data_IF_843684722064
#
_entry.id   IF_843684722064
#
_cell.length_a   1.000
_cell.length_b   1.000
_cell.length_c   1.000
_cell.angle_alpha   90.00
_cell.angle_beta   90.00
_cell.angle_gamma   90.00
#
_symmetry.space_group_name_H-M   'P 1'
#
loop_
_entity.id
_entity.type
_entity.pdbx_description
1 polymer ?
#
# COMPACT_ATOMS: atom_id res chain seq x y z
N UNK A 1 -3.17 8.24 -1.29
CA UNK A 1 -2.04 9.18 -0.59
C UNK A 1 -0.50 8.33 -0.16
N UNK A 2 0.10 8.92 0.60
CA UNK A 2 1.55 8.35 0.78
C UNK A 2 1.16 7.11 2.29
N UNK A 3 2.28 6.23 2.26
CA UNK A 3 2.54 5.38 3.65
C UNK A 3 3.21 6.71 4.37
N UNK A 4 3.25 6.39 5.75
CA UNK A 4 3.82 7.92 6.16
C UNK A 4 5.39 7.48 5.78
N UNK A 5 5.89 6.23 5.82
CA UNK A 5 7.38 6.16 5.63
C UNK A 5 7.52 6.73 4.02
N UNK A 6 6.90 6.71 3.12
CA UNK A 6 7.14 7.12 1.63
C UNK A 6 6.67 8.67 1.40
N UNK A 7 6.19 8.85 2.34
CA UNK A 7 5.99 10.34 2.08
C UNK A 7 6.09 11.15 1.47
N UNK A 8 5.65 12.49 0.91
CA UNK A 8 6.46 13.59 0.33
C UNK A 8 7.81 14.12 0.75
N UNK A 9 8.62 14.26 -0.09
CA UNK A 9 9.73 15.13 0.99
C UNK A 9 9.44 16.53 1.62
N UNK A 10 10.15 16.57 2.53
CA UNK A 10 9.81 17.75 3.07
C UNK A 10 8.53 18.07 4.02
N UNK A 11 7.69 17.12 4.21
CA UNK A 11 6.50 16.76 4.53
C UNK A 11 6.98 16.24 6.00
N UNK A 12 6.68 16.85 7.22
CA UNK A 12 6.97 16.83 8.78
C UNK A 12 6.07 16.42 9.46
N UNK A 13 5.94 14.87 10.16
CA UNK A 13 4.80 14.58 11.04
C UNK A 13 5.34 15.44 12.27
N UNK A 14 4.49 16.63 13.53
CA UNK A 14 4.45 16.87 14.14
C UNK A 14 5.70 16.28 15.10
N UNK A 15 5.53 14.59 15.37
CA UNK A 15 5.94 14.22 16.45
C UNK A 15 7.26 13.70 16.03
N UNK A 16 7.00 13.60 14.52
CA UNK A 16 8.41 12.30 14.15
C UNK A 16 9.73 13.40 13.43
N UNK A 17 9.46 14.42 13.06
CA UNK A 17 10.39 15.41 12.28
C UNK A 17 11.11 14.83 11.10
N UNK A 18 10.77 13.84 10.35
CA UNK A 18 11.44 12.92 9.67
C UNK A 18 10.43 12.70 8.50
N UNK A 19 10.99 13.41 6.88
CA UNK A 19 10.24 12.76 5.85
C UNK A 19 11.51 11.80 5.40
N UNK A 20 11.05 10.86 4.69
CA UNK A 20 11.92 10.21 3.75
C UNK A 20 12.46 11.32 2.32
N UNK A 21 13.67 11.10 1.69
CA UNK A 21 13.92 11.42 0.55
C UNK A 21 13.59 9.77 -0.18
N UNK A 22 13.39 10.15 -1.66
CA UNK A 22 13.15 9.23 -2.98
C UNK A 22 14.03 8.77 -2.93
N UNK A 23 15.50 9.12 -2.36
CA UNK A 23 16.94 8.49 -2.72
C UNK A 23 16.78 7.02 -1.56
N UNK A 24 16.30 7.54 -0.27
CA UNK A 24 16.54 6.30 0.52
C UNK A 24 15.53 5.11 0.71
N UNK A 25 14.77 5.41 -0.59
CA UNK A 25 14.25 3.74 -0.92
C UNK A 25 14.58 3.40 -1.83
N UNK A 26 14.93 1.73 -1.49
CA UNK A 26 15.61 0.97 -1.54
C UNK A 26 15.12 0.28 -2.94
N UNK A 27 13.95 0.00 -3.14
CA UNK A 27 13.45 -0.87 -4.45
C UNK A 27 12.17 0.18 -4.80
N UNK A 28 12.29 1.50 -5.72
CA UNK A 28 11.65 2.71 -5.81
C UNK A 28 10.43 1.96 -7.18
N UNK A 29 10.71 1.34 -7.87
CA UNK A 29 9.97 0.66 -8.95
C UNK A 29 9.29 -0.68 -8.65
N UNK A 30 9.08 -1.26 -7.48
CA UNK A 30 8.03 -1.71 -6.62
C UNK A 30 7.78 -1.28 -5.22
N UNK A 31 7.76 0.16 -4.68
CA UNK A 31 7.44 0.55 -3.31
C UNK A 31 6.19 1.56 -3.87
N UNK A 32 4.76 1.32 -3.33
CA UNK A 32 3.70 2.19 -3.72
C UNK A 32 4.18 3.31 -3.38
N UNK A 33 3.63 4.18 -3.90
CA UNK A 33 3.01 5.94 -3.88
C UNK A 33 1.51 5.87 -3.84
N UNK A 34 0.88 5.41 -4.90
CA UNK A 34 -0.73 5.52 -4.91
C UNK A 34 -1.06 4.71 -5.56
N UNK A 35 -2.54 4.15 -5.02
CA UNK A 35 -2.95 2.99 -5.25
C UNK A 35 -4.76 3.57 -5.65
N UNK A 36 -5.28 2.16 -6.18
CA UNK A 36 -6.72 2.40 -5.93
C UNK A 36 -7.40 2.14 -5.23
N UNK A 37 -7.83 3.38 -3.71
CA UNK A 37 -8.29 3.64 -2.70
C UNK A 37 -9.57 2.60 -2.60
N UNK A 38 -9.83 1.92 -1.60
CA UNK A 38 -11.76 1.69 -2.09
C UNK A 38 -12.56 3.10 -0.45
N UNK A 39 -13.77 2.65 -1.92
CA UNK A 39 -14.66 3.99 -1.01
C UNK A 39 -16.00 3.59 -0.28
N UNK A 40 -16.18 4.47 0.89
CA UNK A 40 -17.03 3.38 1.71
C UNK A 40 -18.19 2.98 0.64
N UNK A 41 -18.68 2.13 1.73
CA UNK A 41 -20.33 0.95 0.82
C UNK A 41 -19.89 0.08 -0.54
N UNK A 42 -18.51 0.33 -0.56
CA UNK A 42 -17.82 -0.86 -1.79
C UNK A 42 -17.33 -1.90 -0.70
N UNK A 43 -17.32 -3.28 -1.78
CA UNK A 43 -17.04 -4.60 -1.22
C UNK A 43 -15.73 -4.60 -1.39
N UNK A 44 -15.50 -4.96 -0.47
CA UNK A 44 -13.77 -4.97 0.36
C UNK A 44 -13.17 -6.35 -0.51
N UNK A 45 -12.01 -6.84 -0.84
CA UNK A 45 -11.32 -7.93 -1.57
C UNK A 45 -11.50 -8.83 -0.74
N UNK A 46 -11.33 -9.17 0.49
CA UNK A 46 -11.73 -9.86 1.37
C UNK A 46 -12.36 -9.39 2.63
N UNK A 47 -12.53 -10.13 3.66
CA UNK A 47 -13.45 -9.81 5.10
C UNK A 47 -12.35 -9.36 6.17
N UNK A 48 -11.18 -9.93 5.98
CA UNK A 48 -10.18 -9.26 7.06
C UNK A 48 -9.47 -8.00 6.19
N UNK A 49 -9.52 -6.97 5.42
CA UNK A 49 -9.40 -6.10 4.98
C UNK A 49 -9.96 -4.79 6.06
N UNK A 50 -9.85 -3.81 6.49
CA UNK A 50 -10.50 -3.06 7.29
C UNK A 50 -11.59 -2.32 6.74
N UNK A 51 -12.21 -1.69 6.95
CA UNK A 51 -13.53 -1.00 6.40
C UNK A 51 -12.88 0.43 5.44
N UNK A 52 -13.02 0.65 4.73
CA UNK A 52 -12.84 1.28 2.80
C UNK A 52 -13.64 2.71 3.93
N UNK A 53 -12.48 3.85 3.74
CA UNK A 53 -12.43 4.87 4.59
C UNK A 53 -13.11 6.02 3.40
N UNK A 54 -12.37 5.90 2.49
CA UNK A 54 -12.69 7.13 1.23
C UNK A 54 -11.32 7.77 1.33
N UNK A 55 -10.24 7.85 2.27
CA UNK A 55 -9.31 8.38 2.70
C UNK A 55 -8.10 8.08 1.56
N UNK A 56 -7.39 8.95 0.90
CA UNK A 56 -6.46 8.54 -0.06
C UNK A 56 -4.90 8.52 0.73
N UNK A 57 -5.23 6.91 0.97
CA UNK A 57 -3.89 6.53 1.86
C UNK A 57 -3.08 5.10 1.16
N UNK A 58 -1.86 4.96 1.30
CA UNK A 58 -1.54 3.94 0.52
C UNK A 58 -1.06 2.87 1.22
N UNK A 59 -2.07 2.06 1.72
CA UNK A 59 -2.13 0.98 2.83
C UNK A 59 -2.77 0.25 1.94
N UNK A 60 -1.98 -1.10 1.97
CA UNK A 60 -2.99 -2.73 1.26
C UNK A 60 -4.54 -2.71 2.16
N UNK A 61 -4.81 -2.59 3.46
CA UNK A 61 -5.97 -2.38 3.36
C UNK A 61 -7.12 -1.68 3.04
N UNK A 62 -6.84 -0.68 2.48
CA UNK A 62 -7.21 0.55 1.50
C UNK A 62 -7.30 -0.04 0.34
N UNK A 63 -6.98 -1.00 -0.51
CA UNK A 63 -6.52 -1.62 -1.85
C UNK A 63 -7.68 -1.75 -2.36
N UNK A 64 -8.28 -1.10 -3.62
CA UNK A 64 -9.64 -1.38 -3.91
C UNK A 64 -9.17 -2.53 -5.08
N UNK A 65 -10.14 -3.71 -5.32
CA UNK A 65 -10.14 -4.65 -6.53
C UNK A 65 -11.17 -4.02 -7.47
N UNK A 66 -11.19 -2.62 -7.83
CA UNK A 66 -12.88 -2.52 -8.72
C UNK A 66 -12.22 -2.84 -9.96
N UNK A 67 -11.48 -3.29 -10.54
CA UNK A 67 -10.94 -3.84 -11.99
C UNK A 67 -11.02 -5.03 -12.32
N UNK A 68 -11.94 -6.04 -11.84
CA UNK A 68 -12.41 -7.41 -11.86
C UNK A 68 -11.31 -8.41 -10.98
N UNK A 69 -11.88 -7.50 -9.49
CA UNK A 69 -10.52 -8.07 -8.17
C UNK A 69 -9.36 -7.69 -8.62
N UNK A 70 -8.83 -6.98 -9.40
CA UNK A 70 -7.64 -6.12 -9.83
C UNK A 70 -7.94 -4.44 -9.46
N UNK A 71 -6.55 -3.72 -9.61
CA UNK A 71 -6.60 -2.27 -8.80
C UNK A 71 -5.24 -1.98 -9.35
N UNK A 72 -4.79 -0.75 -9.77
CA UNK A 72 -3.74 0.42 -10.26
C UNK A 72 -3.00 0.38 -9.04
N UNK A 73 -1.60 0.27 -8.76
CA UNK A 73 -0.65 1.08 -8.28
C UNK A 73 0.26 1.76 -8.83
N UNK A 74 0.42 2.96 -8.73
CA UNK A 74 1.65 3.88 -8.58
C UNK A 74 2.69 3.75 -7.96
N UNK A 75 4.08 3.46 -8.78
CA UNK A 75 5.38 3.43 -7.59
C UNK A 75 6.07 4.47 -7.79
N UNK A 76 7.04 4.32 -6.67
CA UNK A 76 8.24 5.53 -6.65
C UNK A 76 8.86 5.91 -7.71
N UNK A 77 9.22 4.48 -8.54
CA UNK A 77 9.60 5.03 -9.92
C UNK A 77 9.14 5.34 -10.92
N UNK A 78 7.82 6.02 -10.79
CA UNK A 78 7.10 6.56 -12.03
C UNK A 78 6.31 5.19 -12.52
N UNK A 79 6.69 4.11 -12.17
CA UNK A 79 5.94 3.05 -13.45
C UNK A 79 4.31 2.47 -12.29
N UNK A 80 3.46 2.23 -13.53
CA UNK A 80 2.10 1.76 -12.94
C UNK A 80 2.00 0.73 -13.46
N UNK A 81 1.33 -0.02 -12.70
CA UNK A 81 1.08 -1.49 -12.92
C UNK A 81 -0.76 -1.67 -12.49
N UNK A 82 -1.05 -2.40 -13.11
CA UNK A 82 -2.75 -3.06 -12.73
C UNK A 82 -2.13 -4.63 -11.97
N UNK A 83 -2.79 -4.65 -10.63
CA UNK A 83 -2.26 -6.52 -9.82
C UNK A 83 -3.15 -7.18 -9.51
N UNK A 84 -3.91 -8.14 -9.61
CA UNK A 84 -4.78 -8.96 -8.82
C UNK A 84 -4.48 -8.42 -7.53
N UNK A 85 -5.92 -8.62 -6.61
CA UNK A 85 -5.63 -8.01 -5.34
C UNK A 85 -5.21 -9.18 -4.10
N UNK A 86 -5.27 -10.49 -4.92
CA UNK A 86 -4.25 -11.32 -4.29
C UNK A 86 -2.92 -11.54 -4.46
N UNK A 87 -2.18 -10.60 -5.03
CA UNK A 87 -0.87 -9.74 -4.82
C UNK A 87 -0.77 -9.03 -4.14
N UNK A 88 -1.54 -8.52 -4.09
CA UNK A 88 -1.78 -7.10 -3.21
C UNK A 88 -2.13 -7.24 -1.63
N UNK A 89 -2.95 -7.77 -1.50
CA UNK A 89 -3.35 -7.62 -0.10
C UNK A 89 -3.39 -9.45 0.47
N UNK A 90 -3.10 -9.15 2.01
CA UNK A 90 -2.75 -10.55 2.25
C UNK A 90 -4.50 -11.18 2.62
N UNK A 91 -4.64 -12.55 1.54
CA UNK A 91 -6.04 -12.85 2.23
C UNK A 91 -6.17 -14.28 2.60
N UNK A 92 -5.07 -14.79 2.99
CA UNK A 92 -4.59 -16.07 4.00
C UNK A 92 -5.26 -15.84 5.35
N UNK A 93 -6.74 -16.66 5.62
CA UNK A 93 -7.16 -16.88 7.14
C UNK A 93 -5.92 -16.56 8.55
N UNK A 94 -5.11 -17.88 8.08
CA UNK A 94 -4.15 -17.95 8.64
C UNK A 94 -2.85 -16.86 8.73
N UNK A 95 -2.98 -16.26 8.33
CA UNK A 95 -1.90 -14.82 8.67
C UNK A 95 -2.10 -13.99 9.64
N UNK A 96 -1.00 -13.58 10.35
CA UNK A 96 -1.20 -12.54 11.38
C UNK A 96 -0.89 -11.45 10.75
N UNK A 97 -0.71 -10.87 9.11
CA UNK A 97 -1.12 -9.92 8.41
C UNK A 97 -2.05 -9.86 7.61
N UNK A 98 -3.30 -10.44 7.79
CA UNK A 98 -4.77 -11.06 6.51
C UNK A 98 -5.09 -9.56 6.83
N UNK A 99 -5.37 -8.95 5.58
CA UNK A 99 -6.32 -8.01 5.69
C UNK A 99 -5.47 -6.69 5.05
N UNK A 100 -4.07 -7.35 5.65
CA UNK A 100 -3.06 -6.06 5.24
C UNK A 100 -2.22 -6.31 4.18
N UNK A 101 -1.03 -5.95 4.09
CA UNK A 101 0.53 -6.10 3.50
C UNK A 101 0.56 -7.48 3.22
N UNK A 102 1.18 -8.12 2.31
CA UNK A 102 1.92 -9.63 1.97
C UNK A 102 3.59 -9.16 3.06
N UNK A 103 3.75 -10.29 3.70
CA UNK A 103 4.94 -9.99 4.53
C UNK A 103 5.79 -11.30 4.12
N UNK A 104 6.78 -11.75 3.62
CA UNK A 104 7.75 -11.13 3.08
C UNK A 104 6.60 -10.55 1.62
N UNK A 105 7.11 -9.27 1.07
CA UNK A 105 7.12 -8.56 0.27
C UNK A 105 7.20 -9.51 -1.03
N UNK A 106 6.24 -9.32 -1.94
CA UNK A 106 6.62 -10.05 -2.98
C UNK A 106 6.32 -8.76 -4.29
N UNK A 107 5.33 -8.10 -4.53
CA UNK A 107 4.35 -7.69 -5.66
C UNK A 107 4.52 -6.42 -5.45
N UNK A 108 4.40 -5.59 -4.45
CA UNK A 108 4.54 -4.52 -3.68
C UNK A 108 5.08 -4.57 -2.41
N UNK A 109 6.07 -3.49 -2.74
CA UNK A 109 6.82 -2.86 -1.18
C UNK A 109 5.39 -1.57 -0.59
N UNK A 110 6.22 -1.85 0.60
CA UNK A 110 5.30 -0.25 1.29
C UNK A 110 6.08 0.11 2.56
N UNK A 111 7.01 -0.05 2.38
CA UNK A 111 7.58 0.64 3.17
C UNK A 111 9.90 0.60 2.51
N UNK A 112 9.70 2.03 2.89
CA UNK A 112 11.46 2.27 2.16
C UNK A 112 12.12 0.97 2.11
N UNK A 113 12.05 0.36 2.96
CA UNK A 113 13.06 -0.93 3.24
C UNK A 113 12.22 -2.16 3.52
N UNK A 114 12.20 -3.13 2.36
CA UNK A 114 11.61 -4.09 2.18
C UNK A 114 11.90 -5.29 3.16
N UNK A 115 12.86 -4.86 3.99
CA UNK A 115 12.55 -6.03 5.01
C UNK A 115 12.18 -5.68 6.60
N UNK A 116 11.62 -4.75 6.51
CA UNK A 116 10.30 -3.84 7.83
C UNK A 116 9.46 -4.66 7.44
N UNK A 117 8.96 -4.71 9.06
CA UNK A 117 7.89 -5.56 8.95
C UNK A 117 6.46 -4.41 8.60
N UNK A 118 5.31 -4.72 7.91
CA UNK A 118 3.95 -4.26 7.91
C UNK A 118 3.30 -3.39 8.83
#
# INVERSE_FOLDING_TARGET
MFDYEVGPPGVVDGSQSTSLKITEIQVPEQTALFLDDGVPGEERLCPFQAAYTGQPKAYASQFSGRHKNAGNILFVGGNVATLPGKDVVDMNPDSVYRGGAIYPPTKVIWRHDPTLVP
#
